data_IF_823356973321
#
_entry.id   IF_823356973321
#
_cell.length_a   1.000
_cell.length_b   1.000
_cell.length_c   1.000
_cell.angle_alpha   90.00
_cell.angle_beta   90.00
_cell.angle_gamma   90.00
#
_symmetry.space_group_name_H-M   'P 1'
#
loop_
_entity.id
_entity.type
_entity.pdbx_description
1 polymer ?
#
# COMPACT_ATOMS: atom_id res chain seq x y z
N UNK A 1 8.45 9.69 5.54
CA UNK A 1 7.99 9.19 7.41
C UNK A 1 8.71 10.52 8.08
N UNK A 2 8.99 10.12 9.43
CA UNK A 2 9.60 11.08 10.09
C UNK A 2 10.98 10.52 10.04
N UNK A 3 11.31 9.46 9.76
CA UNK A 3 12.60 9.33 9.77
C UNK A 3 13.67 9.60 8.17
N UNK A 4 12.46 9.60 6.99
CA UNK A 4 13.11 10.12 5.96
C UNK A 4 11.83 11.49 5.57
N UNK A 5 13.21 12.08 4.56
CA UNK A 5 12.56 12.97 4.02
C UNK A 5 11.20 14.00 4.74
N UNK A 6 10.70 14.74 4.00
CA UNK A 6 9.38 15.46 4.31
C UNK A 6 8.47 14.49 4.93
N UNK A 7 7.84 14.26 6.36
CA UNK A 7 6.87 13.35 6.73
C UNK A 7 5.33 14.03 6.06
N UNK A 8 5.25 15.18 5.71
CA UNK A 8 4.38 15.58 4.85
C UNK A 8 4.01 15.53 3.68
N UNK A 9 2.43 15.29 3.52
CA UNK A 9 2.31 15.49 1.82
C UNK A 9 0.45 16.00 2.03
N UNK A 10 0.28 17.26 1.71
CA UNK A 10 -0.48 18.35 1.47
C UNK A 10 -0.60 18.89 3.13
N UNK A 11 0.26 18.65 3.54
CA UNK A 11 0.37 19.86 4.87
C UNK A 11 0.16 18.50 6.18
N UNK A 12 -0.72 17.40 5.65
CA UNK A 12 -0.78 16.61 6.74
C UNK A 12 -0.03 14.93 7.17
N UNK A 13 0.41 14.49 8.17
CA UNK A 13 1.09 13.65 8.70
C UNK A 13 0.67 12.74 9.42
N UNK A 14 1.14 11.42 9.69
CA UNK A 14 1.12 10.23 10.78
C UNK A 14 2.18 10.07 11.39
N UNK A 15 1.94 9.97 12.79
CA UNK A 15 3.07 9.28 13.53
C UNK A 15 3.09 7.95 14.06
N UNK A 16 3.97 6.76 13.72
CA UNK A 16 3.58 5.54 13.42
C UNK A 16 3.97 5.17 15.14
N UNK A 17 3.21 4.82 16.20
CA UNK A 17 3.66 4.31 17.35
C UNK A 17 3.52 2.45 17.12
N UNK A 18 5.03 1.82 17.92
CA UNK A 18 4.65 0.08 17.95
C UNK A 18 4.36 0.29 19.07
N UNK A 19 3.51 -0.60 20.05
CA UNK A 19 3.87 -0.98 21.39
C UNK A 19 4.12 -2.73 21.36
N UNK A 20 4.80 -3.30 21.75
CA UNK A 20 4.96 -4.31 22.06
C UNK A 20 4.98 -5.45 23.28
N UNK A 21 3.81 -5.72 23.44
CA UNK A 21 3.51 -6.69 24.93
C UNK A 21 3.54 -7.73 24.92
N UNK A 22 3.31 -8.26 25.84
CA UNK A 22 3.00 -10.22 26.34
C UNK A 22 1.43 -10.44 26.50
N UNK A 23 0.59 -9.29 26.56
CA UNK A 23 -0.81 -9.53 26.46
C UNK A 23 -1.51 -9.35 25.45
N UNK A 24 -2.78 -10.46 25.11
CA UNK A 24 -3.47 -9.96 23.95
C UNK A 24 -4.22 -8.80 24.00
N UNK A 25 -4.00 -7.67 23.11
CA UNK A 25 -4.78 -6.82 23.72
C UNK A 25 -6.34 -6.92 22.54
N UNK A 26 -7.29 -6.67 23.51
CA UNK A 26 -8.74 -6.54 22.81
C UNK A 26 -8.83 -5.52 21.65
N UNK A 27 -7.47 -4.98 21.22
CA UNK A 27 -7.28 -3.14 19.96
C UNK A 27 -5.88 -4.01 19.37
N UNK A 28 -5.87 -3.92 18.03
CA UNK A 28 -4.46 -4.11 17.64
C UNK A 28 -4.23 -2.94 16.65
N UNK A 29 -4.88 -1.80 16.95
CA UNK A 29 -4.29 -0.24 16.47
C UNK A 29 -5.73 0.38 16.89
N UNK A 30 -4.79 2.00 17.41
CA UNK A 30 -5.71 2.90 17.61
C UNK A 30 -5.17 4.41 16.86
N UNK A 31 -6.15 5.34 16.45
CA UNK A 31 -5.73 6.50 16.13
C UNK A 31 -6.40 7.58 17.02
N UNK A 32 -5.23 8.30 17.27
CA UNK A 32 -5.57 9.35 18.52
C UNK A 32 -4.70 10.81 17.66
N UNK A 33 -6.06 11.48 17.59
CA UNK A 33 -5.45 12.89 16.95
C UNK A 33 -4.86 13.84 18.05
N UNK A 34 -3.99 14.28 17.12
CA UNK A 34 -3.06 15.62 18.23
C UNK A 34 -3.42 16.81 17.44
N UNK A 35 -3.70 17.19 16.06
CA UNK A 35 -4.35 18.16 15.42
C UNK A 35 -5.19 17.94 14.31
N UNK A 36 -5.63 18.72 13.80
CA UNK A 36 -6.68 18.52 12.32
C UNK A 36 -6.01 17.83 11.56
N UNK A 37 -4.32 17.90 11.59
CA UNK A 37 -3.35 17.53 10.44
C UNK A 37 -2.47 16.52 10.53
N UNK A 38 -2.31 15.83 12.29
CA UNK A 38 -1.60 15.17 12.41
C UNK A 38 -2.39 14.29 13.73
N UNK A 39 -2.06 13.28 13.25
CA UNK A 39 -2.72 11.67 14.57
C UNK A 39 -1.86 11.10 14.54
N UNK A 40 -1.74 10.31 15.61
CA UNK A 40 -0.60 9.33 15.99
C UNK A 40 -1.41 7.76 15.56
N UNK A 41 -0.70 6.95 15.29
CA UNK A 41 -1.30 5.99 14.31
C UNK A 41 -0.68 4.90 15.37
N UNK A 42 -0.94 4.43 16.35
CA UNK A 42 -0.67 3.16 17.53
C UNK A 42 -0.81 1.86 17.01
N UNK A 43 -0.25 1.19 16.42
CA UNK A 43 -0.12 -0.51 16.28
C UNK A 43 0.31 -1.05 17.75
N UNK A 44 -0.55 -2.27 17.94
CA UNK A 44 -0.08 -3.15 19.14
C UNK A 44 -0.22 -4.54 18.51
N UNK A 45 1.15 -4.73 18.82
CA UNK A 45 2.11 -6.29 18.45
C UNK A 45 2.23 -7.16 19.56
N UNK A 46 2.18 -8.34 19.39
CA UNK A 46 2.41 -9.75 20.22
C UNK A 46 4.18 -9.80 20.20
N UNK A 47 4.48 -9.88 21.50
CA UNK A 47 6.21 -10.25 21.76
C UNK A 47 6.76 -11.54 20.80
N UNK A 48 5.37 -12.35 20.28
CA UNK A 48 5.64 -13.39 19.71
C UNK A 48 6.22 -12.87 18.28
N UNK A 49 5.41 -12.31 17.68
CA UNK A 49 5.99 -11.39 16.65
C UNK A 49 7.73 -11.84 16.18
N UNK A 50 8.35 -10.96 17.20
CA UNK A 50 9.62 -10.74 17.61
C UNK A 50 10.39 -11.60 18.27
N UNK A 51 10.53 -12.69 17.88
CA UNK A 51 11.27 -13.55 18.66
C UNK A 51 12.54 -13.87 17.92
N UNK A 52 12.15 -14.37 16.26
CA UNK A 52 13.52 -14.78 15.41
C UNK A 52 13.98 -13.41 14.78
N UNK A 53 14.96 -12.48 15.04
CA UNK A 53 15.46 -11.63 14.49
C UNK A 53 15.86 -11.73 12.77
N UNK A 54 15.94 -13.41 12.51
CA UNK A 54 16.92 -13.80 11.03
C UNK A 54 15.59 -13.63 10.73
N UNK A 55 14.44 -13.90 10.56
CA UNK A 55 13.07 -14.36 10.12
C UNK A 55 12.58 -12.75 9.93
N UNK A 56 13.04 -12.01 10.83
CA UNK A 56 12.23 -10.51 10.98
C UNK A 56 13.18 -9.84 9.59
N UNK A 57 14.16 -9.66 9.69
CA UNK A 57 15.28 -9.53 8.46
C UNK A 57 15.08 -9.67 7.09
N UNK A 58 13.73 -10.61 6.78
CA UNK A 58 13.57 -11.19 5.56
C UNK A 58 12.20 -10.87 5.53
N UNK A 59 11.67 -10.49 6.16
CA UNK A 59 10.24 -10.11 6.44
C UNK A 59 10.05 -8.65 5.13
N UNK A 60 9.39 -8.49 4.53
CA UNK A 60 8.97 -7.39 3.49
C UNK A 60 8.80 -6.71 4.36
N UNK A 61 7.66 -6.82 5.11
CA UNK A 61 7.36 -5.47 6.19
C UNK A 61 7.72 -4.86 7.29
N UNK A 62 7.92 -5.87 7.89
CA UNK A 62 8.86 -5.54 9.93
C UNK A 62 10.34 -5.58 9.09
N UNK A 63 10.80 -6.18 8.71
CA UNK A 63 12.48 -6.06 8.55
C UNK A 63 12.70 -4.65 8.40
N UNK A 64 12.15 -3.93 7.49
CA UNK A 64 12.24 -2.17 6.82
C UNK A 64 11.86 -1.63 8.03
N UNK A 65 10.62 -1.79 8.60
CA UNK A 65 10.51 -1.04 9.75
C UNK A 65 11.29 -1.45 11.28
N UNK A 66 11.39 -2.67 11.33
CA UNK A 66 12.44 -2.60 12.59
C UNK A 66 13.85 -2.24 12.23
N UNK A 67 14.44 -2.21 11.22
CA UNK A 67 15.58 -1.27 10.66
C UNK A 67 16.03 0.29 10.76
N UNK A 68 14.52 0.70 10.40
CA UNK A 68 14.63 2.14 10.82
C UNK A 68 13.97 2.87 12.43
N UNK A 69 13.06 1.86 13.17
CA UNK A 69 12.26 2.03 13.84
C UNK A 69 13.45 2.73 15.13
N UNK A 70 12.71 3.99 15.73
CA UNK A 70 13.36 4.31 16.49
C UNK A 70 12.52 3.91 18.29
N UNK A 71 13.96 3.44 19.04
CA UNK A 71 13.22 2.96 20.42
C UNK A 71 13.08 3.79 21.28
N UNK A 72 12.06 3.97 22.13
CA UNK A 72 11.19 5.16 22.99
C UNK A 72 11.36 4.50 24.29
N UNK A 73 11.46 3.24 24.01
CA UNK A 73 11.20 2.68 25.42
C UNK A 73 11.77 1.34 25.64
N UNK A 74 12.90 0.89 26.34
CA UNK A 74 13.20 -0.56 25.85
C UNK A 74 13.95 -0.53 27.54
N UNK A 75 13.32 -1.04 28.34
CA UNK A 75 14.16 -1.21 29.61
C UNK A 75 15.12 -2.31 29.83
N UNK A 76 14.95 -3.21 28.89
CA UNK A 76 15.66 -4.83 28.76
C UNK A 76 16.71 -5.22 27.88
N UNK A 77 16.37 -3.75 26.75
CA UNK A 77 17.57 -3.95 25.70
C UNK A 77 17.23 -5.19 24.98
N UNK A 78 15.46 -5.40 24.49
CA UNK A 78 14.93 -6.35 23.43
C UNK A 78 15.30 -5.75 22.05
N UNK A 79 14.76 -4.85 22.13
CA UNK A 79 14.30 -3.81 20.55
C UNK A 79 15.74 -3.78 19.92
N UNK A 80 17.08 -3.43 21.13
CA UNK A 80 18.19 -3.10 20.58
C UNK A 80 18.96 -4.67 20.35
N UNK A 81 18.38 -5.48 20.77
CA UNK A 81 18.89 -7.19 20.27
C UNK A 81 18.30 -7.51 18.88
N UNK A 82 17.02 -7.25 18.79
CA UNK A 82 16.35 -7.87 17.85
C UNK A 82 17.00 -6.79 16.76
N UNK A 83 16.80 -5.49 16.67
CA UNK A 83 17.60 -4.74 15.97
C UNK A 83 18.67 -4.51 14.83
N UNK A 84 19.49 -4.91 16.35
CA UNK A 84 20.79 -5.59 15.58
C UNK A 84 21.23 -6.74 15.06
N UNK A 85 20.04 -7.70 14.89
CA UNK A 85 19.62 -9.29 14.56
C UNK A 85 19.36 -8.76 13.09
N UNK A 86 18.28 -7.80 12.74
CA UNK A 86 17.55 -6.98 11.99
C UNK A 86 18.68 -6.67 10.53
N UNK A 87 19.21 -5.55 11.45
CA UNK A 87 20.38 -4.58 10.33
C UNK A 87 21.26 -5.79 9.83
N UNK A 88 22.04 -6.85 10.61
CA UNK A 88 23.02 -7.60 10.50
C UNK A 88 22.79 -8.02 8.45
N UNK A 89 23.96 -8.12 8.03
CA UNK A 89 23.50 -7.63 6.66
C UNK A 89 22.59 -7.29 5.92
N UNK A 90 21.19 -6.94 6.49
CA UNK A 90 20.17 -6.34 6.07
C UNK A 90 19.97 -5.95 4.28
N UNK A 91 20.86 -5.32 3.98
CA UNK A 91 20.82 -4.38 2.72
C UNK A 91 22.11 -5.59 1.26
N UNK A 92 22.27 -7.20 1.99
CA UNK A 92 22.80 -7.97 0.79
C UNK A 92 22.06 -8.19 -0.30
N UNK A 93 22.44 -8.59 -1.23
CA UNK A 93 21.41 -8.82 -2.14
C UNK A 93 20.63 -9.95 -1.63
N UNK A 94 21.16 -11.16 -1.45
CA UNK A 94 20.11 -12.38 -1.27
C UNK A 94 19.10 -12.52 -0.13
N UNK A 95 19.11 -11.38 0.86
CA UNK A 95 18.00 -10.78 1.84
C UNK A 95 17.37 -9.78 1.25
N UNK A 96 17.77 -8.97 0.35
CA UNK A 96 16.78 -8.21 -0.61
C UNK A 96 16.17 -8.92 -1.31
N UNK A 97 16.40 -10.22 -1.82
CA UNK A 97 15.91 -11.18 -2.63
C UNK A 97 14.57 -12.50 -1.98
N UNK A 98 15.63 -12.60 -0.73
CA UNK A 98 14.33 -13.29 0.09
C UNK A 98 12.47 -12.72 0.26
N UNK A 99 13.35 -10.78 0.88
CA UNK A 99 12.10 -10.05 0.87
C UNK A 99 11.48 -10.04 -0.54
N UNK A 100 11.98 -10.10 -1.77
CA UNK A 100 10.96 -9.62 -2.52
C UNK A 100 10.13 -10.93 -3.32
N UNK A 101 10.41 -12.11 -3.01
CA UNK A 101 10.12 -12.65 -4.12
C UNK A 101 8.77 -13.38 -3.33
N UNK A 102 8.51 -13.59 -2.26
CA UNK A 102 7.53 -14.14 -1.54
C UNK A 102 6.13 -12.91 -1.99
N UNK A 103 6.76 -11.59 -2.11
CA UNK A 103 5.65 -10.52 -2.82
C UNK A 103 4.85 -10.83 -4.24
N UNK A 104 6.58 -11.55 -5.25
CA UNK A 104 6.00 -11.79 -6.63
C UNK A 104 4.82 -12.70 -6.09
N UNK A 105 5.31 -14.15 -5.87
CA UNK A 105 4.57 -15.05 -5.60
C UNK A 105 3.31 -14.80 -5.33
N UNK A 106 2.85 -13.68 -4.23
CA UNK A 106 1.80 -13.49 -3.57
C UNK A 106 0.73 -13.12 -4.61
N UNK A 107 1.56 -12.10 -5.40
CA UNK A 107 0.75 -11.41 -6.45
C UNK A 107 0.39 -12.30 -8.40
N UNK A 108 1.32 -13.46 -8.06
CA UNK A 108 1.29 -14.26 -9.25
C UNK A 108 -0.37 -15.12 -8.93
N UNK A 109 0.14 -15.59 -7.34
CA UNK A 109 -1.15 -16.03 -6.59
C UNK A 109 -2.23 -15.88 -6.63
N UNK A 110 -2.75 -14.44 -6.71
CA UNK A 110 -3.76 -13.38 -6.86
C UNK A 110 -4.02 -13.58 -8.08
N UNK A 111 -3.69 -13.47 -8.69
CA UNK A 111 -3.58 -13.36 -10.37
C UNK A 111 -4.03 -14.46 -10.77
N UNK A 112 -3.50 -15.82 -10.68
CA UNK A 112 -3.94 -16.88 -10.70
C UNK A 112 -5.58 -17.48 -10.58
N UNK A 113 -5.70 -17.05 -9.11
CA UNK A 113 -6.96 -17.07 -8.09
C UNK A 113 -7.90 -16.45 -9.24
N UNK A 114 -7.67 -15.30 -9.49
CA UNK A 114 -8.83 -14.93 -10.41
C UNK A 114 -9.40 -15.38 -11.89
N UNK A 115 -9.05 -16.74 -12.31
CA UNK A 115 -9.38 -17.39 -13.20
C UNK A 115 -10.51 -18.48 -12.99
N UNK A 116 -10.77 -18.66 -11.49
CA UNK A 116 -11.46 -19.45 -11.04
C UNK A 116 -12.17 -18.81 -9.55
N UNK A 117 -11.78 -17.85 -9.22
CA UNK A 117 -12.70 -17.30 -7.89
C UNK A 117 -13.97 -16.49 -8.44
N UNK A 118 -15.10 -16.93 -7.77
CA UNK A 118 -15.97 -16.06 -7.61
C UNK A 118 -16.05 -14.97 -6.70
N UNK A 119 -15.84 -13.75 -6.75
CA UNK A 119 -16.21 -12.47 -5.90
C UNK A 119 -17.56 -12.45 -5.52
N UNK A 120 -18.02 -12.16 -4.16
CA UNK A 120 -18.94 -11.44 -3.39
C UNK A 120 -19.68 -9.83 -3.46
N UNK A 121 -19.06 -9.02 -4.33
CA UNK A 121 -19.07 -7.94 -4.85
C UNK A 121 -17.66 -6.99 -5.71
N UNK A 122 -17.92 -6.57 -6.03
CA UNK A 122 -17.23 -5.58 -7.01
C UNK A 122 -16.22 -5.33 -6.46
N UNK A 123 -16.38 -4.53 -5.16
CA UNK A 123 -15.39 -3.98 -4.40
C UNK A 123 -14.32 -4.90 -3.82
N UNK A 124 -14.88 -6.50 -3.35
CA UNK A 124 -14.29 -7.30 -3.23
C UNK A 124 -13.21 -7.65 -4.56
N UNK A 125 -13.56 -8.26 -5.46
CA UNK A 125 -12.71 -7.86 -6.92
C UNK A 125 -11.91 -7.01 -7.19
N UNK A 126 -12.40 -5.74 -7.10
CA UNK A 126 -11.21 -4.74 -7.39
C UNK A 126 -10.82 -4.47 -6.11
N UNK A 127 -10.71 -4.69 -4.48
CA UNK A 127 -9.77 -5.12 -3.79
C UNK A 127 -8.79 -5.95 -3.60
N UNK A 128 -8.95 -7.15 -4.31
CA UNK A 128 -7.92 -8.16 -4.61
C UNK A 128 -7.16 -7.67 -5.64
N UNK A 129 -7.27 -7.15 -6.68
CA UNK A 129 -6.89 -6.49 -8.09
C UNK A 129 -6.11 -5.80 -7.64
N UNK A 130 -6.30 -5.06 -6.45
CA UNK A 130 -5.10 -3.61 -6.17
C UNK A 130 -4.46 -4.61 -5.01
N UNK A 131 -4.64 -5.73 -4.51
CA UNK A 131 -3.55 -6.03 -3.45
C UNK A 131 -2.77 -7.24 -4.47
N UNK A 132 -3.24 -7.38 -5.58
CA UNK A 132 -2.11 -7.99 -6.15
C UNK A 132 -1.42 -7.36 -6.73
N UNK A 133 -1.40 -6.10 -7.35
CA UNK A 133 -0.83 -5.43 -7.67
C UNK A 133 0.25 -4.35 -6.97
N UNK A 134 -0.29 -4.28 -5.59
CA UNK A 134 0.91 -3.84 -4.44
C UNK A 134 1.93 -4.71 -3.91
N UNK A 135 1.21 -5.99 -4.00
CA UNK A 135 2.34 -7.08 -4.19
C UNK A 135 3.69 -7.19 -5.23
N UNK A 136 3.14 -6.92 -6.42
CA UNK A 136 4.09 -6.70 -7.84
C UNK A 136 4.89 -5.76 -7.43
N UNK A 137 4.42 -4.72 -7.61
CA UNK A 137 5.11 -3.64 -6.97
C UNK A 137 6.30 -3.67 -5.73
N UNK A 138 5.68 -4.27 -4.94
CA UNK A 138 6.60 -4.50 -3.40
C UNK A 138 7.63 -5.12 -3.86
N UNK A 139 7.61 -6.32 -4.41
CA UNK A 139 8.41 -7.42 -5.00
C UNK A 139 9.82 -6.40 -5.52
N UNK A 140 9.13 -5.50 -6.61
CA UNK A 140 10.67 -4.71 -6.91
C UNK A 140 11.11 -3.77 -6.07
N UNK A 141 9.92 -2.70 -5.38
CA UNK A 141 10.93 -1.75 -4.65
C UNK A 141 11.92 -2.20 -3.28
N UNK A 142 11.47 -3.64 -2.92
CA UNK A 142 11.81 -4.44 -1.73
C UNK A 142 13.54 -5.05 -2.07
N UNK A 143 13.45 -4.45 -3.84
CA UNK A 143 14.93 -4.84 -4.28
C UNK A 143 16.60 -3.79 -3.91
N UNK A 144 15.81 -2.41 -4.17
CA UNK A 144 17.02 -1.52 -3.76
C UNK A 144 16.23 -0.60 -2.59
N UNK A 145 15.12 -0.75 -1.76
CA UNK A 145 14.56 0.01 -0.50
C UNK A 145 13.34 -1.06 0.39
N UNK A 146 13.19 -0.12 1.02
CA UNK A 146 11.55 -0.55 1.77
C UNK A 146 10.72 -1.10 1.44
N UNK A 147 9.42 -1.16 1.23
CA UNK A 147 8.76 -1.35 0.16
C UNK A 147 7.77 -0.02 0.63
N UNK A 148 6.92 0.05 -0.14
CA UNK A 148 6.10 1.50 -0.93
C UNK A 148 4.57 1.68 -0.07
N UNK A 149 4.86 2.57 0.94
CA UNK A 149 3.69 2.95 1.52
C UNK A 149 2.66 3.28 1.07
N UNK A 150 1.27 2.92 1.16
CA UNK A 150 0.11 3.69 0.78
C UNK A 150 0.03 4.57 -0.45
N UNK A 151 0.03 6.00 0.62
CA UNK A 151 0.38 7.48 0.42
C UNK A 151 1.57 7.76 -0.65
N UNK A 152 2.61 7.10 -1.12
CA UNK A 152 3.99 6.99 -1.56
C UNK A 152 4.04 6.41 -2.32
N UNK A 153 3.13 5.34 -2.32
CA UNK A 153 3.30 4.06 -3.93
C UNK A 153 3.53 4.53 -4.93
N UNK A 154 2.86 5.43 -6.06
CA UNK A 154 3.16 6.16 -6.89
C UNK A 154 4.30 6.88 -6.87
N UNK A 155 4.31 7.59 -5.48
CA UNK A 155 5.34 8.92 -5.29
C UNK A 155 6.59 8.56 -5.72
N UNK A 156 7.31 7.22 -5.56
CA UNK A 156 8.04 6.79 -4.85
C UNK A 156 8.70 5.33 -5.72
N UNK A 157 7.51 5.30 -7.08
CA UNK A 157 7.41 3.94 -7.58
C UNK A 157 9.21 4.41 -8.66
N UNK A 158 8.46 5.74 -9.48
CA UNK A 158 9.80 5.74 -10.35
C UNK A 158 10.77 5.65 -9.32
N UNK A 159 11.55 5.70 -8.69
CA UNK A 159 12.83 5.96 -8.50
C UNK A 159 13.32 4.95 -8.21
N UNK A 160 12.20 3.72 -7.74
CA UNK A 160 12.08 2.16 -7.51
C UNK A 160 12.35 1.52 -8.64
N UNK A 161 11.60 1.93 -9.71
CA UNK A 161 11.88 1.71 -11.24
C UNK A 161 12.93 1.61 -11.70
N UNK A 162 13.51 2.88 -11.52
CA UNK A 162 15.22 3.62 -11.55
C UNK A 162 16.31 2.35 -11.03
N UNK A 163 16.00 2.84 -9.80
CA UNK A 163 17.21 1.64 -9.38
C UNK A 163 17.27 0.42 -9.71
N UNK A 164 16.19 0.00 -9.94
CA UNK A 164 16.73 -1.63 -10.84
C UNK A 164 16.41 -1.50 -12.36
N UNK A 165 16.81 -0.48 -13.10
CA UNK A 165 16.82 -0.16 -14.42
C UNK A 165 15.72 -1.15 -15.42
N UNK A 166 14.51 -0.50 -14.81
CA UNK A 166 13.34 -0.94 -15.59
C UNK A 166 12.21 0.49 -15.62
N UNK A 167 12.49 1.82 -15.57
CA UNK A 167 11.78 2.79 -15.78
C UNK A 167 10.23 2.57 -15.90
N UNK A 168 10.05 1.62 -17.02
CA UNK A 168 9.16 1.39 -17.73
C UNK A 168 7.77 0.61 -16.93
N UNK A 169 8.25 0.23 -15.42
CA UNK A 169 7.37 -0.77 -14.71
C UNK A 169 6.47 0.58 -13.67
N UNK A 170 7.01 1.93 -13.72
CA UNK A 170 5.75 2.94 -13.09
C UNK A 170 4.87 3.64 -14.66
N UNK A 171 5.53 3.43 -15.60
CA UNK A 171 4.06 3.63 -16.44
C UNK A 171 3.17 2.64 -16.53
N UNK A 172 3.59 1.65 -17.01
CA UNK A 172 2.77 0.43 -16.64
C UNK A 172 1.86 0.05 -15.16
N UNK A 173 2.59 0.42 -14.34
CA UNK A 173 1.62 0.17 -13.29
C UNK A 173 0.56 1.61 -13.35
N UNK A 174 0.95 2.09 -13.47
CA UNK A 174 -0.15 3.77 -13.91
C UNK A 174 -0.83 3.52 -14.68
N UNK A 175 -0.94 2.20 -16.01
CA UNK A 175 -1.97 2.01 -16.78
C UNK A 175 -2.43 1.22 -16.13
N UNK A 176 -2.39 -0.01 -15.08
CA UNK A 176 -2.93 -0.86 -14.75
C UNK A 176 -4.21 -0.41 -13.91
N UNK A 177 -3.73 0.77 -13.15
CA UNK A 177 -5.17 1.75 -12.33
C UNK A 177 -6.04 1.98 -13.33
N UNK A 178 -5.73 2.25 -14.96
CA UNK A 178 -7.07 3.13 -15.92
C UNK A 178 -6.48 4.73 -16.20
N UNK A 179 -5.19 4.74 -15.95
CA UNK A 179 -4.39 6.08 -15.58
C UNK A 179 -5.17 6.57 -17.04
N UNK A 180 -4.70 5.62 -18.22
CA UNK A 180 -4.99 6.02 -19.94
C UNK A 180 -6.72 6.65 -20.26
N UNK A 181 -7.63 6.47 -19.53
CA UNK A 181 -8.88 6.43 -19.60
C UNK A 181 -9.65 7.38 -18.60
N UNK A 182 -9.03 8.30 -18.12
CA UNK A 182 -9.17 9.49 -17.20
C UNK A 182 -8.42 10.86 -16.87
N UNK A 183 -8.95 11.90 -17.00
CA UNK A 183 -8.00 13.27 -16.44
C UNK A 183 -8.51 13.58 -15.56
N UNK A 184 -7.59 14.34 -14.84
CA UNK A 184 -7.27 14.86 -13.39
C UNK A 184 -8.61 16.03 -13.06
N UNK A 185 -9.18 16.18 -13.88
CA UNK A 185 -10.83 16.70 -13.65
C UNK A 185 -11.72 16.37 -13.59
N UNK A 186 -11.46 15.05 -13.89
CA UNK A 186 -12.27 13.64 -13.71
C UNK A 186 -12.74 13.32 -12.22
N UNK A 187 -11.10 12.93 -12.13
CA UNK A 187 -10.46 12.77 -10.68
C UNK A 187 -10.66 13.32 -9.69
N UNK A 188 -11.04 15.05 -9.89
CA UNK A 188 -11.29 15.79 -9.06
C UNK A 188 -12.80 16.18 -8.46
N UNK A 189 -13.51 15.59 -9.10
CA UNK A 189 -15.15 15.20 -8.77
C UNK A 189 -15.29 14.15 -8.16
N UNK A 190 -14.58 12.99 -8.46
CA UNK A 190 -14.49 11.64 -8.09
C UNK A 190 -13.91 11.73 -6.05
N UNK A 191 -13.23 13.08 -6.44
CA UNK A 191 -12.97 13.03 -4.51
C UNK A 191 -13.61 14.10 -3.80
N UNK A 192 -14.56 14.54 -4.49
CA UNK A 192 -16.02 14.94 -4.00
C UNK A 192 -17.09 13.93 -3.63
N UNK A 193 -17.05 13.09 -4.42
CA UNK A 193 -17.92 11.91 -4.18
C UNK A 193 -17.49 10.87 -3.22
N UNK A 194 -15.99 10.88 -3.25
CA UNK A 194 -15.59 9.75 -2.15
C UNK A 194 -15.75 10.82 -0.37
N UNK A 195 -15.13 11.69 -0.45
CA UNK A 195 -15.22 12.55 0.42
C UNK A 195 -16.80 12.61 1.33
N UNK A 196 -18.24 12.62 0.27
CA UNK A 196 -19.77 12.23 0.84
C UNK A 196 -19.26 10.85 1.27
N UNK A 197 -18.65 9.30 0.82
CA UNK A 197 -19.20 8.33 1.40
C UNK A 197 -18.38 7.68 2.39
N UNK A 198 -16.70 8.74 2.23
CA UNK A 198 -16.59 8.59 3.32
C UNK A 198 -16.99 8.99 5.26
N UNK A 199 -18.11 10.37 4.64
CA UNK A 199 -18.58 10.89 5.93
C UNK A 199 -20.21 10.15 5.91
N UNK A 200 -20.62 9.45 4.83
CA UNK A 200 -21.88 8.45 5.30
C UNK A 200 -21.64 7.18 6.03
N UNK A 201 -20.15 6.68 6.30
CA UNK A 201 -19.88 5.63 7.15
C UNK A 201 -20.58 5.57 8.23
N UNK A 202 -21.06 4.24 8.52
CA UNK A 202 -21.65 3.87 10.25
C UNK A 202 -20.76 4.07 10.98
N UNK A 203 -20.76 4.55 12.17
CA UNK A 203 -19.79 4.04 13.00
C UNK A 203 -19.51 2.96 13.57
N UNK A 204 -20.69 1.99 13.57
CA UNK A 204 -20.60 0.25 14.04
C UNK A 204 -20.26 -0.19 12.57
N UNK A 205 -19.42 0.60 11.87
CA UNK A 205 -18.72 0.02 10.49
C UNK A 205 -17.79 0.56 10.21
N UNK A 206 -17.22 0.97 11.35
CA UNK A 206 -16.06 2.23 10.30
C UNK A 206 -14.63 1.30 11.20
N UNK A 207 -13.87 1.02 10.25
CA UNK A 207 -12.85 0.37 10.66
C UNK A 207 -11.52 1.36 10.74
N UNK A 208 -10.60 1.09 11.83
CA UNK A 208 -9.17 2.16 12.27
C UNK A 208 -8.65 2.66 11.03
N UNK A 209 -8.76 2.27 10.03
CA UNK A 209 -8.18 2.45 8.70
C UNK A 209 -9.04 4.60 8.10
N UNK A 210 -10.55 3.79 8.44
CA UNK A 210 -11.40 5.28 7.99
C UNK A 210 -11.63 6.11 9.51
N UNK A 211 -11.52 6.23 10.49
CA UNK A 211 -12.10 6.92 11.36
C UNK A 211 -11.85 8.69 10.88
N UNK A 212 -12.59 9.20 11.24
CA UNK A 212 -12.64 10.76 10.47
C UNK A 212 -11.43 11.77 10.60
N UNK A 213 -10.66 10.93 11.81
CA UNK A 213 -9.79 12.12 11.95
C UNK A 213 -8.65 11.47 10.54
N UNK A 214 -8.86 10.56 10.35
CA UNK A 214 -7.54 10.07 9.07
C UNK A 214 -8.84 10.85 7.92
N UNK A 215 -9.93 11.16 7.37
CA UNK A 215 -10.13 11.96 6.39
C UNK A 215 -9.43 12.60 6.05
N UNK A 216 -8.68 14.08 7.30
CA UNK A 216 -7.87 15.03 6.33
C UNK A 216 -6.28 14.28 6.27
N UNK A 217 -6.04 13.45 6.50
CA UNK A 217 -4.90 12.17 6.23
C UNK A 217 -4.69 11.76 4.81
N UNK A 218 -5.75 11.98 4.23
CA UNK A 218 -5.91 11.17 3.01
C UNK A 218 -6.58 12.37 1.93
N UNK A 219 -7.17 13.01 2.23
CA UNK A 219 -7.93 14.32 1.66
C UNK A 219 -7.06 14.96 0.72
N UNK A 220 -5.89 15.46 2.24
CA UNK A 220 -4.79 16.51 1.88
C UNK A 220 -3.89 16.05 0.81
N UNK A 221 -3.47 14.96 0.79
CA UNK A 221 -2.42 14.20 0.15
C UNK A 221 -3.39 13.68 -1.47
N UNK A 222 -4.17 13.52 -1.41
CA UNK A 222 -4.72 13.19 -2.70
C UNK A 222 -4.90 14.62 -3.98
N UNK A 223 -5.49 15.77 -2.95
CA UNK A 223 -5.36 17.01 -3.24
C UNK A 223 -4.14 17.69 -3.78
N UNK A 224 -3.01 17.71 -2.83
CA UNK A 224 -1.44 17.56 -3.35
C UNK A 224 -0.84 17.10 -4.20
N UNK A 225 -1.61 15.84 -4.37
CA UNK A 225 -0.74 14.99 -5.23
C UNK A 225 -1.76 15.43 -6.82
N UNK A 226 -3.07 16.17 -7.14
CA UNK A 226 -3.65 16.08 -7.78
C UNK A 226 -3.13 17.62 -8.58
N UNK A 227 -2.59 17.88 -7.39
CA UNK A 227 -1.78 19.95 -8.24
C UNK A 227 -0.11 19.42 -8.53
N UNK A 228 -0.09 18.58 -8.68
CA UNK A 228 1.57 18.55 -9.14
C UNK A 228 1.41 18.20 -10.25
N UNK A 229 3.37 17.63 -10.69
CA UNK A 229 3.46 17.28 -12.15
C UNK A 229 2.84 16.00 -12.48
N UNK A 230 2.43 15.30 -11.33
CA UNK A 230 2.34 13.45 -11.80
C UNK A 230 0.92 13.56 -11.24
N UNK A 231 -0.49 13.79 -11.28
CA UNK A 231 -1.29 13.97 -11.09
C UNK A 231 -2.43 12.68 -10.77
N UNK A 232 -1.76 11.59 -11.68
CA UNK A 232 -2.31 10.20 -12.09
C UNK A 232 -1.81 9.54 -10.82
N UNK A 233 -0.75 9.96 -10.00
CA UNK A 233 -0.24 9.24 -8.92
C UNK A 233 -1.38 8.88 -7.91
N UNK A 234 -2.06 9.75 -7.92
CA UNK A 234 -3.83 9.98 -7.02
C UNK A 234 -4.16 8.74 -7.56
N UNK A 235 -4.49 8.16 -8.29
CA UNK A 235 -5.25 6.66 -8.79
C UNK A 235 -5.08 5.70 -7.22
N UNK A 236 -4.02 5.12 -7.53
CA UNK A 236 -3.45 4.39 -6.08
C UNK A 236 -4.09 4.85 -4.46
N UNK A 237 -4.00 5.79 -4.35
CA UNK A 237 -4.57 6.08 -2.57
C UNK A 237 -6.14 6.25 -3.16
N UNK A 238 -6.51 7.20 -3.96
CA UNK A 238 -7.96 6.63 -4.23
C UNK A 238 -8.31 5.89 -4.23
N UNK A 239 -8.05 5.17 -5.29
CA UNK A 239 -8.47 3.64 -5.41
C UNK A 239 -8.63 2.39 -3.79
N UNK A 240 -7.42 2.51 -3.22
CA UNK A 240 -7.36 2.29 -2.01
C UNK A 240 -8.31 1.88 -0.86
N UNK A 241 -8.39 3.49 -1.33
CA UNK A 241 -9.72 4.03 0.40
C UNK A 241 -11.22 3.84 -0.19
N UNK A 242 -11.47 4.03 -1.11
CA UNK A 242 -12.88 4.27 -2.04
C UNK A 242 -13.44 2.96 -1.79
N UNK A 243 -12.66 2.40 -2.40
CA UNK A 243 -12.86 0.31 -2.70
C UNK A 243 -13.18 0.19 -1.03
N UNK A 244 -12.54 0.73 0.64
CA UNK A 244 -12.68 0.08 1.77
C UNK A 244 -13.89 1.28 2.07
N UNK A 245 -14.19 2.51 1.99
CA UNK A 245 -15.00 3.18 1.75
C UNK A 245 -16.51 2.65 1.62
N UNK A 246 -16.39 2.03 0.23
CA UNK A 246 -17.67 1.23 -0.73
C UNK A 246 -18.27 -0.06 0.16
N UNK A 247 -16.88 -0.85 0.49
CA UNK A 247 -17.16 -1.81 1.32
C UNK A 247 -17.49 -1.84 2.80
N UNK A 248 -17.77 -0.33 3.50
CA UNK A 248 -18.10 -0.01 4.98
C UNK A 248 -19.42 0.43 4.39
N UNK A 249 -20.18 1.08 3.48
CA UNK A 249 -21.19 1.61 3.50
C UNK A 249 -22.43 0.28 3.42
N UNK A 250 -23.74 0.89 3.87
CA UNK A 250 -25.24 -0.33 3.17
C UNK A 250 -25.22 0.42 2.05
N UNK A 251 -26.00 -0.39 1.45
CA UNK A 251 -26.27 -0.58 -0.06
C UNK A 251 -27.22 1.05 -0.45
N UNK A 252 -25.97 1.76 -0.68
CA UNK A 252 -26.91 3.25 -0.54
C UNK A 252 -26.67 3.08 -2.53
N UNK A 253 -27.40 3.00 -3.05
CA UNK A 253 -27.94 3.26 -4.81
C UNK A 253 -27.16 4.01 -5.39
N UNK A 254 -27.09 5.18 -4.94
CA UNK A 254 -26.53 6.69 -5.82
C UNK A 254 -25.16 6.56 -5.51
N UNK A 255 -24.52 6.00 -4.25
CA UNK A 255 -22.98 6.39 -3.98
C UNK A 255 -22.06 5.29 -4.76
N UNK A 256 -23.10 3.58 -4.85
CA UNK A 256 -23.14 2.47 -5.71
C UNK A 256 -22.47 2.81 -6.98
N UNK A 257 -23.88 3.51 -7.69
CA UNK A 257 -23.89 3.97 -8.83
C UNK A 257 -22.28 4.64 -9.18
N UNK A 258 -22.27 6.09 -8.74
CA UNK A 258 -21.45 6.67 -9.35
C UNK A 258 -19.82 6.12 -9.04
N UNK A 259 -19.77 5.19 -8.02
CA UNK A 259 -18.44 4.03 -7.97
C UNK A 259 -18.51 3.33 -8.73
N UNK A 260 -19.31 2.24 -9.09
CA UNK A 260 -19.27 1.78 -10.27
C UNK A 260 -19.08 2.00 -11.64
N UNK A 261 -19.44 3.45 -11.66
CA UNK A 261 -19.41 4.62 -13.59
C UNK A 261 -17.79 4.64 -13.37
N UNK A 262 -17.22 5.18 -12.39
CA UNK A 262 -15.71 5.53 -12.05
C UNK A 262 -14.90 4.11 -12.62
N UNK A 263 -15.16 3.08 -11.84
CA UNK A 263 -14.39 1.90 -11.47
C UNK A 263 -14.91 1.33 -13.41
N UNK A 264 -15.94 1.42 -13.98
CA UNK A 264 -15.95 0.98 -15.32
C UNK A 264 -15.28 1.73 -16.28
N UNK A 265 -15.03 3.52 -16.10
CA UNK A 265 -14.85 4.26 -17.16
C UNK A 265 -13.04 3.67 -16.79
N UNK A 266 -12.46 3.55 -15.36
CA UNK A 266 -10.77 3.17 -15.27
C UNK A 266 -10.68 1.87 -16.22
N UNK A 267 -11.83 1.24 -16.52
CA UNK A 267 -11.91 -0.31 -16.64
C UNK A 267 -10.96 -1.18 -15.75
N UNK A 268 -11.71 -1.15 -14.56
CA UNK A 268 -11.62 -1.96 -13.36
C UNK A 268 -12.55 -2.82 -13.22
N UNK A 269 -14.04 -2.75 -14.20
CA UNK A 269 -14.97 -3.26 -13.82
C UNK A 269 -15.66 -4.15 -15.05
N UNK A 270 -16.29 -4.30 -15.00
CA UNK A 270 -17.22 -4.54 -16.15
C UNK A 270 -16.37 -5.63 -17.92
N UNK A 271 -16.84 -5.47 -18.72
CA UNK A 271 -15.74 -5.93 -20.17
C UNK A 271 -14.14 -5.44 -19.56
N UNK A 272 -13.78 -4.27 -19.59
CA UNK A 272 -12.63 -4.40 -19.53
C UNK A 272 -11.85 -4.61 -18.55
N UNK A 273 -12.30 -5.05 -17.70
CA UNK A 273 -11.49 -5.80 -16.41
C UNK A 273 -11.23 -6.72 -16.99
N UNK A 274 -11.30 -7.83 -18.01
CA UNK A 274 -10.83 -8.73 -18.44
C UNK A 274 -9.15 -8.37 -19.28
N UNK A 275 -9.53 -7.45 -20.32
CA UNK A 275 -8.13 -6.65 -20.74
C UNK A 275 -7.13 -6.29 -19.78
N UNK A 276 -7.74 -5.83 -18.22
CA UNK A 276 -6.79 -5.09 -17.38
C UNK A 276 -6.21 -6.38 -16.93
N UNK A 277 -6.85 -7.91 -16.52
CA UNK A 277 -6.24 -8.52 -16.44
C UNK A 277 -5.08 -9.90 -16.73
N UNK A 278 -5.30 -9.32 -18.13
CA UNK A 278 -4.46 -9.72 -19.20
C UNK A 278 -3.20 -9.03 -19.25
N UNK A 279 -3.24 -8.05 -19.04
CA UNK A 279 -2.10 -6.41 -18.91
C UNK A 279 -1.45 -7.14 -17.81
N UNK A 280 -2.27 -6.80 -16.52
CA UNK A 280 -1.56 -7.49 -15.60
C UNK A 280 -0.24 -9.06 -15.45
N UNK A 281 -1.05 -10.27 -16.22
CA UNK A 281 -0.04 -10.43 -16.42
C UNK A 281 1.35 -10.49 -17.00
N UNK A 282 0.96 -9.64 -18.15
CA UNK A 282 2.38 -9.39 -18.82
C UNK A 282 3.15 -8.23 -17.76
N UNK A 283 1.99 -7.84 -16.82
CA UNK A 283 2.96 -6.88 -15.94
C UNK A 283 3.98 -7.79 -14.95
N UNK A 284 3.12 -8.94 -14.36
CA UNK A 284 4.12 -9.90 -13.60
C UNK A 284 5.29 -10.98 -14.67
N UNK A 285 4.97 -11.04 -15.39
CA UNK A 285 6.14 -11.40 -16.17
C UNK A 285 7.21 -10.89 -16.24
N UNK A 286 6.99 -9.29 -16.59
CA UNK A 286 8.17 -8.37 -16.66
C UNK A 286 8.73 -7.98 -15.08
N UNK A 287 7.83 -8.43 -14.21
CA UNK A 287 8.55 -8.02 -12.64
C UNK A 287 9.25 -9.25 -11.96
N UNK A 288 8.65 -10.34 -12.80
CA UNK A 288 9.51 -11.94 -12.57
C UNK A 288 10.79 -11.53 -12.98
N UNK A 289 10.82 -11.20 -14.20
CA UNK A 289 11.86 -11.28 -15.31
C UNK A 289 12.96 -10.18 -15.08
N UNK A 290 12.99 -9.28 -14.39
CA UNK A 290 13.32 -8.27 -13.39
C UNK A 290 14.25 -8.84 -12.47
N UNK A 291 13.47 -9.43 -11.59
CA UNK A 291 13.66 -10.16 -10.32
C UNK A 291 15.11 -11.32 -10.68
N UNK A 292 14.54 -12.02 -11.58
CA UNK A 292 15.55 -12.73 -11.94
C UNK A 292 16.62 -12.20 -12.66
N UNK A 293 17.04 -11.13 -13.58
CA UNK A 293 18.40 -10.41 -14.28
C UNK A 293 18.52 -9.58 -13.10
N UNK A 294 18.22 -9.04 -12.55
CA UNK A 294 18.78 -8.46 -10.79
C UNK A 294 19.39 -9.48 -10.09
N UNK A 295 18.76 -10.45 -10.04
CA UNK A 295 19.47 -11.54 -8.96
C UNK A 295 21.04 -12.12 -9.52
N UNK A 296 20.59 -12.24 -11.11
CA UNK A 296 22.29 -12.88 -11.93
C UNK A 296 23.31 -11.69 -11.95
N UNK A 297 22.76 -10.43 -11.83
CA UNK A 297 23.92 -9.27 -11.70
C UNK A 297 24.56 -8.99 -10.11
N UNK A 298 23.75 -9.60 -9.26
CA UNK A 298 24.29 -9.29 -7.71
C UNK A 298 24.75 -10.89 -8.12
N UNK A 299 25.09 -11.79 -8.87
CA UNK A 299 25.90 -13.03 -8.35
C UNK A 299 24.86 -14.12 -7.90
N UNK A 300 23.51 -14.04 -7.56
CA UNK A 300 22.63 -15.13 -6.35
C UNK A 300 21.75 -15.82 -7.42
#
# INVERSE_FOLDING_TARGET
SLLYGDPFIGGAADVDIVLIQNETSPHAREIVPLTDDIHLDIAIHDESEYQKPRNLRVHPWLGSTLFDAKILYDPRHKMDFIQAGVRGMFHRPEFAMQRSLPQVEHARQIWMGFQSKVFESEAENISTYLKGLEHAVNGIALLSGPPLTERRFLLNLPERADEVGKPELYARALSLLGSPNVKAEEIKLWLVDWEKAFEAIPDSNRPQRLQPERKGYYLKAMKSILDSEHPMNVLWLLLKTWVLVISCLPKDQQTATIWNQAMHQLGLSGPGFKERLEEFDAYLDLVEETLEGWGGEQGI
#
